data_IF_318764067187
#
_entry.id   IF_318764067187
#
_cell.length_a   1.000
_cell.length_b   1.000
_cell.length_c   1.000
_cell.angle_alpha   90.00
_cell.angle_beta   90.00
_cell.angle_gamma   90.00
#
_symmetry.space_group_name_H-M   'P 1'
#
loop_
_entity.id
_entity.type
_entity.pdbx_description
1 polymer ?
#
# COMPACT_ATOMS: atom_id res chain seq x y z
N UNK A 1 18.21 -25.21 -27.84
CA UNK A 1 18.65 -25.91 -27.07
C UNK A 1 20.63 -25.45 -26.94
N UNK A 2 20.77 -24.16 -25.54
CA UNK A 2 22.32 -24.54 -26.01
C UNK A 2 22.57 -24.30 -24.20
N UNK A 3 23.31 -25.35 -23.73
CA UNK A 3 23.47 -24.99 -22.34
C UNK A 3 24.75 -24.11 -22.07
N UNK A 4 24.95 -22.96 -21.38
CA UNK A 4 26.07 -22.08 -21.42
C UNK A 4 27.19 -22.70 -20.20
N UNK A 5 27.97 -22.46 -20.63
CA UNK A 5 29.77 -22.99 -19.90
C UNK A 5 29.93 -22.91 -18.40
N UNK A 6 30.69 -24.22 -18.19
CA UNK A 6 30.61 -23.81 -16.44
C UNK A 6 31.23 -23.38 -15.82
N UNK A 7 32.20 -22.12 -16.36
CA UNK A 7 32.88 -21.14 -15.71
C UNK A 7 32.93 -20.11 -16.12
N UNK A 8 31.78 -19.45 -15.80
CA UNK A 8 31.87 -17.88 -15.50
C UNK A 8 31.04 -17.32 -14.17
N UNK A 9 32.67 -16.70 -13.60
CA UNK A 9 32.55 -16.17 -12.54
C UNK A 9 31.05 -14.99 -12.62
N UNK A 10 30.59 -14.40 -11.28
CA UNK A 10 29.29 -14.02 -11.33
C UNK A 10 29.13 -12.45 -11.93
N UNK A 11 29.71 -12.43 -13.13
CA UNK A 11 29.65 -11.12 -13.95
C UNK A 11 28.09 -10.65 -13.86
N UNK A 12 27.60 -10.09 -12.42
CA UNK A 12 26.34 -9.50 -12.02
C UNK A 12 25.43 -8.22 -12.68
N UNK A 13 25.32 -8.59 -14.25
CA UNK A 13 24.59 -7.58 -15.16
C UNK A 13 23.81 -7.84 -14.39
N UNK A 14 23.34 -6.21 -13.88
CA UNK A 14 22.20 -5.56 -12.99
C UNK A 14 20.93 -6.14 -13.80
N UNK A 15 20.18 -6.76 -14.16
CA UNK A 15 19.10 -7.59 -14.24
C UNK A 15 17.99 -6.70 -13.55
N UNK A 16 17.43 -4.95 -13.93
CA UNK A 16 16.72 -4.94 -12.96
C UNK A 16 15.63 -5.06 -13.26
N UNK A 17 14.66 -5.63 -12.83
CA UNK A 17 13.38 -6.51 -13.28
C UNK A 17 12.16 -4.93 -12.62
N UNK A 18 11.26 -4.87 -13.81
CA UNK A 18 10.20 -3.78 -13.73
C UNK A 18 9.08 -4.87 -14.66
N UNK A 19 8.40 -4.55 -13.48
CA UNK A 19 6.85 -5.13 -13.70
C UNK A 19 5.48 -4.50 -13.20
N UNK A 20 4.72 -4.18 -14.51
CA UNK A 20 3.46 -3.65 -13.80
C UNK A 20 2.36 -4.28 -14.01
N UNK A 21 0.94 -4.21 -13.42
CA UNK A 21 -0.04 -4.83 -13.89
C UNK A 21 -1.23 -4.35 -13.20
N UNK A 22 -2.11 -3.92 -13.95
CA UNK A 22 -3.41 -3.28 -13.98
C UNK A 22 -4.67 -4.62 -13.47
N UNK A 23 -5.27 -4.47 -12.12
CA UNK A 23 -6.43 -5.00 -11.71
C UNK A 23 -7.76 -4.47 -11.67
N UNK A 24 -8.79 -4.42 -12.37
CA UNK A 24 -9.68 -3.95 -12.60
C UNK A 24 -10.43 -4.21 -11.67
N UNK A 25 -11.44 -3.67 -10.49
CA UNK A 25 -12.52 -4.03 -9.83
C UNK A 25 -13.61 -3.19 -10.24
N UNK A 26 -14.66 -4.27 -10.10
CA UNK A 26 -16.11 -4.33 -10.73
C UNK A 26 -17.03 -3.50 -10.11
N UNK A 27 -16.88 -3.01 -8.84
CA UNK A 27 -17.49 -1.88 -8.41
C UNK A 27 -16.57 -1.04 -7.94
N UNK A 28 -16.76 0.22 -8.14
CA UNK A 28 -15.84 1.35 -7.02
C UNK A 28 -15.98 0.86 -5.70
N UNK A 29 -14.84 0.62 -5.04
CA UNK A 29 -15.02 0.16 -3.53
C UNK A 29 -13.73 1.12 -2.94
N UNK A 30 -14.29 1.23 -1.43
CA UNK A 30 -13.32 1.46 -0.61
C UNK A 30 -13.19 0.99 0.89
N UNK A 31 -13.35 -0.64 0.54
CA UNK A 31 -12.98 -2.17 1.34
C UNK A 31 -11.21 -1.62 1.48
N UNK A 32 -10.70 -1.88 2.31
CA UNK A 32 -9.35 -2.00 2.47
C UNK A 32 -9.33 -3.28 2.45
N UNK A 33 -9.75 -4.36 2.61
CA UNK A 33 -9.88 -5.45 2.05
C UNK A 33 -9.82 -5.74 0.84
N UNK A 34 -10.68 -5.35 0.07
CA UNK A 34 -10.62 -6.14 -1.90
C UNK A 34 -9.85 -5.40 -1.84
N UNK A 35 -9.25 -4.14 -1.48
CA UNK A 35 -7.98 -3.43 -2.22
C UNK A 35 -6.96 -4.34 -2.44
N UNK A 36 -6.35 -4.41 -0.64
CA UNK A 36 -5.55 -5.21 -0.55
C UNK A 36 -5.58 -6.75 -1.28
N UNK A 37 -6.75 -7.34 -1.48
CA UNK A 37 -6.87 -8.53 -2.27
C UNK A 37 -6.35 -8.23 -3.66
N UNK A 38 -7.20 -7.20 -4.24
CA UNK A 38 -6.80 -6.51 -5.91
C UNK A 38 -4.97 -6.79 -5.79
N UNK A 39 -4.55 -6.10 -5.08
CA UNK A 39 -2.86 -5.87 -5.21
C UNK A 39 -1.92 -6.40 -5.14
N UNK A 40 -2.55 -7.60 -3.93
CA UNK A 40 -1.98 -9.12 -3.63
C UNK A 40 -2.22 -9.62 -5.02
N UNK A 41 -3.24 -9.82 -5.57
CA UNK A 41 -3.66 -10.29 -7.11
C UNK A 41 -3.02 -9.85 -7.78
N UNK A 42 -2.53 -8.50 -8.25
CA UNK A 42 -1.57 -8.00 -9.54
C UNK A 42 -0.22 -8.19 -9.09
N UNK A 43 0.43 -8.19 -8.03
CA UNK A 43 1.51 -8.77 -7.48
C UNK A 43 2.22 -9.81 -8.00
N UNK A 44 1.52 -10.83 -7.33
CA UNK A 44 1.41 -12.26 -7.97
C UNK A 44 1.57 -12.48 -9.39
N UNK A 45 1.08 -11.96 -10.66
CA UNK A 45 0.84 -11.74 -11.74
C UNK A 45 2.77 -11.70 -12.03
N UNK A 46 3.09 -10.52 -11.59
CA UNK A 46 4.47 -9.55 -11.61
C UNK A 46 5.65 -10.34 -11.27
N UNK A 47 5.33 -10.67 -9.74
CA UNK A 47 6.74 -11.45 -9.39
C UNK A 47 7.10 -12.83 -9.65
N UNK A 48 8.43 -12.16 -10.18
CA UNK A 48 9.27 -13.43 -10.63
C UNK A 48 10.52 -13.82 -9.23
N UNK A 49 10.45 -15.24 -8.78
CA UNK A 49 11.43 -15.60 -7.97
C UNK A 49 12.98 -15.34 -8.77
N UNK A 50 13.70 -15.25 -7.98
CA UNK A 50 15.53 -15.05 -8.23
C UNK A 50 15.95 -13.02 -8.24
N UNK A 51 14.85 -12.22 -8.64
CA UNK A 51 15.08 -11.06 -8.42
C UNK A 51 15.06 -10.67 -7.13
N UNK A 52 15.61 -9.60 -6.73
CA UNK A 52 15.36 -8.55 -5.52
C UNK A 52 14.76 -7.34 -6.03
N UNK A 53 13.53 -7.73 -5.23
CA UNK A 53 12.78 -6.11 -5.63
C UNK A 53 12.94 -5.09 -4.68
N UNK A 54 13.47 -4.02 -5.28
CA UNK A 54 13.97 -2.51 -4.34
C UNK A 54 12.82 -1.91 -3.72
N UNK A 55 11.43 -1.76 -4.36
CA UNK A 55 10.25 -0.69 -4.46
C UNK A 55 8.89 -1.89 -4.99
N UNK A 56 8.17 -1.34 -4.26
CA UNK A 56 6.52 -1.44 -4.96
C UNK A 56 5.57 -0.21 -4.81
N UNK A 57 4.95 -0.43 -6.02
CA UNK A 57 4.11 1.04 -5.29
C UNK A 57 2.83 0.46 -5.79
N UNK A 58 1.62 0.80 -5.63
CA UNK A 58 0.71 0.90 -5.73
C UNK A 58 -0.45 2.00 -6.13
N UNK A 59 -1.53 2.26 -7.27
CA UNK A 59 -1.85 3.59 -7.53
C UNK A 59 -3.39 2.83 -7.75
N UNK A 60 -4.08 3.94 -7.40
CA UNK A 60 -5.78 3.79 -7.22
C UNK A 60 -6.09 4.86 -8.24
N UNK A 61 -6.79 4.22 -9.21
CA UNK A 61 -7.42 5.05 -10.68
C UNK A 61 -8.64 5.21 -10.46
N UNK A 62 -9.12 6.28 -11.59
CA UNK A 62 -10.94 6.76 -11.35
C UNK A 62 -11.22 6.54 -9.79
N UNK A 63 -10.87 7.14 -9.20
CA UNK A 63 -11.06 7.68 -7.82
C UNK A 63 -12.56 8.73 -8.31
N UNK A 64 -13.47 8.19 -7.42
CA UNK A 64 -15.03 8.81 -7.37
C UNK A 64 -15.41 9.56 -6.38
N UNK A 65 -16.19 10.38 -6.10
CA UNK A 65 -16.86 10.80 -5.24
C UNK A 65 -17.99 9.79 -4.32
N UNK A 66 -17.72 9.58 -3.17
CA UNK A 66 -18.55 8.30 -2.14
C UNK A 66 -19.99 8.97 -2.49
N UNK A 67 -21.22 7.91 -2.80
CA UNK A 67 -23.07 8.63 -3.26
C UNK A 67 -22.94 8.57 -4.52
N UNK A 68 -21.61 9.12 -5.54
CA UNK A 68 -21.85 9.43 -6.88
C UNK A 68 -21.98 8.26 -7.82
N UNK A 69 -21.56 6.71 -7.16
CA UNK A 69 -21.67 5.91 -7.58
C UNK A 69 -23.22 4.98 -8.56
N UNK A 70 -22.54 4.40 -9.84
CA UNK A 70 -23.96 3.97 -10.11
C UNK A 70 -23.99 2.78 -9.98
N UNK A 71 -25.52 2.02 -9.47
CA UNK A 71 -25.88 0.63 -8.76
C UNK A 71 -25.94 -0.06 -9.62
N UNK A 72 -25.27 -1.06 -9.50
CA UNK A 72 -25.21 -2.26 -10.14
C UNK A 72 -26.14 -3.14 -9.79
N UNK A 73 -27.10 -4.08 -10.71
CA UNK A 73 -28.19 -4.84 -10.48
C UNK A 73 -27.75 -5.99 -9.63
N UNK A 74 -26.48 -6.25 -10.04
CA UNK A 74 -26.00 -7.58 -9.78
C UNK A 74 -25.07 -7.76 -8.84
N UNK A 75 -24.37 -6.57 -8.39
CA UNK A 75 -23.36 -6.23 -7.41
C UNK A 75 -23.90 -6.91 -5.96
N UNK A 76 -23.24 -7.47 -5.38
CA UNK A 76 -22.98 -7.54 -4.18
C UNK A 76 -23.29 -6.12 -3.13
N UNK A 77 -23.99 -6.46 -1.37
CA UNK A 77 -24.67 -5.57 -1.31
C UNK A 77 -23.49 -4.41 -0.49
N UNK A 78 -23.71 -3.36 -0.69
CA UNK A 78 -22.03 -2.63 -0.31
C UNK A 78 -21.88 -2.25 1.20
N UNK A 79 -24.10 -1.85 1.63
CA UNK A 79 -24.07 -1.29 3.07
C UNK A 79 -23.43 -2.09 4.40
N UNK A 80 -23.28 -3.50 4.30
CA UNK A 80 -22.61 -4.09 5.43
C UNK A 80 -20.88 -4.17 5.27
N UNK A 81 -20.03 -3.66 4.23
CA UNK A 81 -18.97 -3.56 3.99
C UNK A 81 -18.90 -1.74 4.86
N UNK A 82 -19.21 -0.97 4.08
CA UNK A 82 -19.37 -0.18 4.89
C UNK A 82 -19.13 0.54 5.94
N UNK A 83 -20.19 0.15 6.82
CA UNK A 83 -20.21 -0.16 7.91
C UNK A 83 -19.17 -0.88 8.92
N UNK A 84 -18.76 -1.88 8.37
CA UNK A 84 -17.17 -2.57 9.24
C UNK A 84 -16.25 -1.72 8.92
N UNK A 85 -16.16 -0.98 7.61
CA UNK A 85 -14.85 -0.06 7.31
C UNK A 85 -15.07 1.47 7.77
N UNK A 86 -16.01 1.55 8.36
CA UNK A 86 -15.87 3.12 9.12
C UNK A 86 -16.04 2.37 10.63
N UNK A 87 -16.92 1.49 11.51
CA UNK A 87 -16.01 0.92 12.73
C UNK A 87 -14.68 0.34 12.68
N UNK A 88 -13.95 0.30 11.54
CA UNK A 88 -12.37 -0.26 11.84
C UNK A 88 -11.46 1.36 11.89
N UNK A 89 -12.53 2.30 10.68
CA UNK A 89 -11.55 3.85 11.16
C UNK A 89 -11.77 4.43 12.07
N UNK A 90 -13.18 4.17 13.01
CA UNK A 90 -13.31 4.82 14.05
C UNK A 90 -13.09 4.44 15.73
N UNK A 91 -12.17 2.56 15.36
CA UNK A 91 -11.29 2.03 16.39
C UNK A 91 -9.99 3.21 16.05
N UNK A 92 -9.65 3.39 14.62
CA UNK A 92 -8.01 3.76 14.57
C UNK A 92 -7.82 5.02 14.81
N UNK A 93 -9.57 5.90 14.54
CA UNK A 93 -9.09 7.45 15.14
C UNK A 93 -9.18 7.31 16.51
N UNK A 94 -9.53 6.61 17.20
CA UNK A 94 -9.41 6.31 18.89
C UNK A 94 -8.22 5.96 19.67
N UNK A 95 -7.84 4.78 19.05
CA UNK A 95 -6.57 4.53 19.71
C UNK A 95 -5.45 4.54 18.99
N UNK A 96 -5.29 5.45 17.75
CA UNK A 96 -4.41 5.40 17.17
C UNK A 96 -4.26 5.15 15.90
N UNK A 97 -3.32 5.62 15.10
CA UNK A 97 -3.30 5.23 13.50
C UNK A 97 -2.77 4.01 13.75
N UNK A 98 -3.36 2.69 12.60
CA UNK A 98 -3.03 1.61 12.27
C UNK A 98 -2.71 0.50 14.07
N UNK A 99 -3.80 1.03 14.96
CA UNK A 99 -4.27 0.38 15.61
C UNK A 99 -4.81 -1.38 14.98
N UNK A 100 -6.08 -1.17 14.19
CA UNK A 100 -6.70 -2.28 13.41
C UNK A 100 -6.06 -2.26 12.36
N UNK A 101 -5.53 -3.21 11.40
CA UNK A 101 -5.02 -3.59 10.51
C UNK A 101 -4.98 -4.68 9.56
N UNK A 102 -5.07 -4.92 8.19
CA UNK A 102 -4.97 -6.29 7.97
C UNK A 102 -4.24 -6.91 8.19
N UNK A 103 -5.00 -8.32 8.85
CA UNK A 103 -3.91 -9.31 9.14
C UNK A 103 -2.57 -9.93 8.47
N UNK A 104 -2.39 -9.83 6.90
CA UNK A 104 -1.32 -10.11 6.17
C UNK A 104 -0.07 -9.30 6.78
N UNK A 105 -0.61 -8.11 7.16
CA UNK A 105 0.51 -6.89 7.69
C UNK A 105 1.27 -7.10 8.89
N UNK A 106 2.40 -7.19 8.84
CA UNK A 106 3.27 -7.85 10.30
C UNK A 106 3.07 -6.50 11.01
N UNK A 107 2.94 -6.44 12.39
CA UNK A 107 2.72 -5.80 12.96
C UNK A 107 3.73 -5.05 13.71
N UNK A 108 5.16 -5.14 13.72
CA UNK A 108 6.01 -4.55 14.06
C UNK A 108 6.85 -4.20 12.67
N UNK A 109 6.48 -2.86 12.26
CA UNK A 109 7.58 -2.04 11.19
C UNK A 109 8.84 -1.97 12.15
N UNK A 110 9.89 -2.97 11.17
CA UNK A 110 11.39 -3.21 11.78
C UNK A 110 11.84 -1.64 11.29
N UNK A 111 11.48 -0.92 10.68
CA UNK A 111 11.74 0.11 9.76
C UNK A 111 11.15 1.84 9.91
N UNK A 112 11.18 2.32 11.07
CA UNK A 112 10.76 3.51 11.15
C UNK A 112 11.90 4.73 10.62
N UNK A 113 11.10 6.05 10.03
CA UNK A 113 11.95 7.17 9.57
C UNK A 113 12.87 7.19 10.31
N UNK A 114 13.87 7.84 10.19
CA UNK A 114 15.23 7.76 11.13
C UNK A 114 15.09 9.49 10.81
N UNK A 115 14.19 9.91 11.71
CA UNK A 115 14.24 11.67 11.79
C UNK A 115 15.21 12.26 12.65
N UNK A 116 16.62 11.76 12.86
CA UNK A 116 17.58 12.19 13.93
C UNK A 116 18.13 13.62 13.57
N UNK A 117 17.99 14.28 12.50
CA UNK A 117 18.39 15.64 11.55
C UNK A 117 16.84 16.80 11.50
N UNK A 118 15.76 16.16 12.19
CA UNK A 118 14.65 17.08 12.20
C UNK A 118 14.56 18.16 12.91
N UNK A 119 14.57 19.14 11.70
CA UNK A 119 14.14 20.67 12.56
C UNK A 119 12.97 20.86 13.18
N UNK A 120 13.05 21.88 14.08
CA UNK A 120 12.28 21.50 15.25
C UNK A 120 10.77 22.41 13.91
N UNK A 121 9.62 22.08 14.40
CA UNK A 121 8.39 22.44 13.39
C UNK A 121 7.75 24.00 13.61
N UNK A 122 8.74 25.03 13.21
CA UNK A 122 8.70 26.32 13.51
C UNK A 122 7.17 26.75 12.48
N UNK A 123 6.58 25.83 11.37
CA UNK A 123 5.46 26.30 11.02
C UNK A 123 4.39 25.77 11.14
N UNK A 124 4.15 24.72 12.27
CA UNK A 124 3.00 23.44 12.25
C UNK A 124 3.05 23.51 14.02
N UNK A 125 4.35 23.90 14.19
CA UNK A 125 4.00 23.62 16.04
C UNK A 125 4.38 24.80 16.62
N UNK A 126 3.52 25.95 17.31
CA UNK A 126 3.56 26.77 18.00
C UNK A 126 4.46 26.90 18.73
N UNK A 127 4.63 25.70 20.00
CA UNK A 127 5.68 25.09 20.76
C UNK A 127 7.17 24.57 20.56
N UNK A 128 7.54 24.36 19.12
CA UNK A 128 8.62 25.06 18.51
C UNK A 128 9.15 26.29 18.38
N UNK A 129 8.47 27.30 18.41
CA UNK A 129 8.79 28.66 17.80
C UNK A 129 9.91 28.87 19.13
N UNK A 130 10.78 29.78 18.25
CA UNK A 130 12.22 30.35 19.35
C UNK A 130 11.63 31.18 19.81
N UNK A 131 11.46 31.51 21.22
CA UNK A 131 11.09 32.64 22.28
C UNK A 131 12.10 33.86 22.11
N UNK A 132 11.57 35.07 21.51
CA UNK A 132 12.45 36.47 21.72
C UNK A 132 12.50 37.04 23.53
N UNK A 133 13.61 36.98 23.69
CA UNK A 133 14.56 37.97 24.84
C UNK A 133 14.43 39.42 24.59
#
# INVERSE_FOLDING_TARGET
MLTPPADARPDTTYLNYEGTSDVAVTVPTSDTLRLVAAALYGLKRIYKPGFKYAKARFMLTELQAQGVEQGDLFAPEASKRDRLMAELDAVNDRFGRNTLRVGNVEGHQAWHMAQNAKTPSYTTDWGDLPVAR
#
